data_IF_808992709993
#
_entry.id   IF_808992709993
#
_cell.length_a   1.000
_cell.length_b   1.000
_cell.length_c   1.000
_cell.angle_alpha   90.00
_cell.angle_beta   90.00
_cell.angle_gamma   90.00
#
_symmetry.space_group_name_H-M   'P 1'
#
loop_
_entity.id
_entity.type
_entity.pdbx_description
1 polymer ?
#
# COMPACT_ATOMS: atom_id res chain seq x y z
N UNK A 1 45.82 -11.66 -27.33
CA UNK A 1 44.42 -12.14 -27.22
C UNK A 1 43.84 -11.50 -27.00
N UNK A 2 42.90 -10.80 -27.57
CA UNK A 2 42.23 -10.19 -26.04
C UNK A 2 41.07 -10.38 -26.56
N UNK A 3 40.31 -10.73 -24.97
CA UNK A 3 39.16 -11.15 -24.56
C UNK A 3 37.77 -10.30 -24.74
N UNK A 4 36.93 -10.86 -25.66
CA UNK A 4 35.84 -10.15 -25.60
C UNK A 4 34.74 -9.79 -24.16
N UNK A 5 34.77 -8.64 -23.46
CA UNK A 5 33.51 -8.69 -22.58
C UNK A 5 32.28 -9.00 -23.12
N UNK A 6 31.78 -9.88 -22.60
CA UNK A 6 30.65 -10.24 -22.73
C UNK A 6 29.68 -9.10 -22.15
N UNK A 7 28.78 -7.94 -23.04
CA UNK A 7 28.09 -7.07 -22.43
C UNK A 7 26.78 -7.86 -22.29
N UNK A 8 26.79 -8.19 -20.95
CA UNK A 8 25.96 -8.75 -20.80
C UNK A 8 24.09 -8.35 -21.29
N UNK A 9 23.05 -8.82 -22.14
CA UNK A 9 22.44 -8.63 -23.15
C UNK A 9 21.55 -8.17 -21.90
N UNK A 10 20.80 -6.80 -22.08
CA UNK A 10 19.81 -6.00 -21.23
C UNK A 10 18.54 -7.41 -21.04
N UNK A 11 18.23 -7.51 -20.28
CA UNK A 11 16.90 -8.31 -20.21
C UNK A 11 15.97 -7.18 -20.19
N UNK A 12 15.03 -7.18 -21.76
CA UNK A 12 13.89 -6.41 -22.05
C UNK A 12 13.13 -6.22 -20.60
N UNK A 13 12.37 -5.25 -20.05
CA UNK A 13 11.80 -5.14 -18.96
C UNK A 13 10.70 -5.56 -18.98
N UNK A 14 10.59 -6.62 -18.43
CA UNK A 14 9.24 -7.40 -18.06
C UNK A 14 8.15 -6.20 -18.36
N UNK A 15 7.23 -6.25 -19.20
CA UNK A 15 5.25 -5.52 -18.65
C UNK A 15 5.37 -5.51 -18.08
N UNK A 16 5.10 -4.08 -17.13
CA UNK A 16 4.26 -3.66 -15.83
C UNK A 16 2.39 -4.86 -15.73
N UNK A 17 2.79 -5.29 -14.64
CA UNK A 17 2.10 -6.32 -14.15
C UNK A 17 0.73 -5.47 -13.79
N UNK A 18 0.55 -4.06 -13.40
CA UNK A 18 -0.32 -3.25 -13.25
C UNK A 18 -0.45 -2.21 -14.37
N UNK A 19 -1.71 -2.60 -15.03
CA UNK A 19 -1.22 -1.45 -16.01
C UNK A 19 -1.21 -0.50 -16.30
N UNK A 20 -0.39 0.26 -16.77
CA UNK A 20 0.43 1.60 -17.35
C UNK A 20 1.08 2.09 -15.38
N UNK A 21 1.50 0.78 -15.36
CA UNK A 21 2.68 1.17 -13.97
C UNK A 21 4.30 1.60 -15.19
N UNK A 22 4.96 2.26 -14.07
CA UNK A 22 6.03 3.15 -14.75
C UNK A 22 6.98 2.93 -13.55
N UNK A 23 8.18 3.21 -13.62
CA UNK A 23 9.36 3.00 -12.73
C UNK A 23 10.05 1.98 -12.02
N UNK A 24 10.40 1.83 -11.00
CA UNK A 24 11.20 0.30 -10.40
C UNK A 24 10.20 -0.53 -9.72
N UNK A 25 9.43 0.33 -9.50
CA UNK A 25 8.36 -0.51 -8.41
C UNK A 25 7.49 -1.17 -9.21
N UNK A 26 7.39 -1.00 -10.84
CA UNK A 26 6.17 -1.67 -11.69
C UNK A 26 6.99 -3.01 -12.14
N UNK A 27 7.91 -3.37 -11.44
CA UNK A 27 8.21 -5.24 -11.43
C UNK A 27 7.35 -5.76 -10.13
N UNK A 28 6.56 -4.45 -9.39
CA UNK A 28 5.51 -5.54 -8.10
C UNK A 28 4.50 -6.31 -8.91
N UNK A 29 4.30 -7.51 -8.67
CA UNK A 29 2.99 -8.20 -9.10
C UNK A 29 2.27 -8.25 -8.16
N UNK A 30 2.71 -8.24 -6.77
CA UNK A 30 1.33 -8.39 -5.75
C UNK A 30 0.50 -9.63 -5.72
N UNK A 31 -0.53 -9.51 -5.23
CA UNK A 31 -1.08 -10.73 -5.27
C UNK A 31 -1.54 -11.54 -6.40
N UNK A 32 -1.35 -10.91 -7.66
CA UNK A 32 -1.60 -11.28 -8.15
C UNK A 32 -1.31 -13.22 -8.94
N UNK A 33 -2.58 -14.27 -8.74
CA UNK A 33 -2.60 -15.44 -9.08
C UNK A 33 -2.62 -16.33 -7.30
N UNK A 34 -2.54 -15.04 -6.44
CA UNK A 34 -3.01 -15.60 -4.84
C UNK A 34 -4.77 -15.79 -5.02
N UNK A 35 -4.84 -15.90 -3.80
CA UNK A 35 -6.03 -15.47 -2.80
C UNK A 35 -6.53 -14.28 -3.23
N UNK A 36 -8.18 -14.34 -3.65
CA UNK A 36 -8.75 -13.09 -3.17
C UNK A 36 -9.67 -12.95 -2.26
N UNK A 37 -9.59 -11.91 -1.59
CA UNK A 37 -10.06 -11.49 -0.09
C UNK A 37 -11.27 -10.34 -0.46
N UNK A 38 -12.19 -10.39 0.09
CA UNK A 38 -13.04 -9.62 -0.60
C UNK A 38 -13.80 -8.43 1.32
N UNK A 39 -13.01 -7.62 1.26
CA UNK A 39 -14.04 -6.22 2.17
C UNK A 39 -15.01 -6.33 1.98
N UNK A 40 -15.90 -6.64 2.97
CA UNK A 40 -17.62 -6.50 2.79
C UNK A 40 -18.06 -5.86 4.36
N UNK A 41 -17.27 -5.31 5.21
CA UNK A 41 -17.88 -4.34 5.98
C UNK A 41 -16.90 -3.66 6.19
N UNK A 42 -17.19 -2.15 6.82
CA UNK A 42 -16.22 -0.74 7.14
C UNK A 42 -15.97 -0.83 8.13
N UNK A 43 -16.18 -2.36 9.38
CA UNK A 43 -15.59 -2.08 10.87
C UNK A 43 -14.17 -2.16 10.52
N UNK A 44 -13.73 -1.82 11.90
CA UNK A 44 -12.20 -1.84 11.70
C UNK A 44 -11.55 -3.40 11.90
N UNK A 45 -12.45 -4.35 12.60
CA UNK A 45 -11.83 -5.42 12.52
C UNK A 45 -12.95 -7.04 12.65
N UNK A 46 -12.36 -7.94 12.52
CA UNK A 46 -13.22 -8.87 12.14
C UNK A 46 -13.72 -9.96 10.91
N UNK A 47 -14.18 -10.98 10.68
CA UNK A 47 -14.15 -11.09 9.29
C UNK A 47 -14.77 -10.74 8.73
N UNK A 48 -14.12 -10.57 7.61
CA UNK A 48 -14.90 -8.99 6.53
C UNK A 48 -14.36 -7.70 6.13
N UNK A 49 -13.31 -7.46 7.31
CA UNK A 49 -12.92 -6.19 7.27
C UNK A 49 -11.27 -6.38 6.82
N UNK A 50 -11.13 -4.92 6.58
CA UNK A 50 -9.61 -4.75 5.79
C UNK A 50 -8.38 -5.54 6.76
N UNK A 51 -8.64 -5.10 7.78
CA UNK A 51 -7.87 -5.64 8.50
C UNK A 51 -7.54 -6.84 8.99
N UNK A 52 -8.07 -7.68 9.02
CA UNK A 52 -8.18 -9.29 8.96
C UNK A 52 -7.53 -9.57 7.10
N UNK A 53 -7.65 -9.13 6.47
CA UNK A 53 -7.42 -9.08 4.89
C UNK A 53 -5.42 -9.64 5.12
N UNK A 54 -5.30 -7.70 5.59
CA UNK A 54 -4.10 -7.67 6.17
C UNK A 54 -3.40 -8.24 6.80
N UNK A 55 -3.76 -8.64 8.37
CA UNK A 55 -2.76 -8.78 9.23
C UNK A 55 -3.27 -10.11 9.63
N UNK A 56 -4.37 -10.88 9.12
CA UNK A 56 -5.00 -12.09 9.94
C UNK A 56 -4.27 -13.23 8.22
N UNK A 57 -4.79 -12.75 7.07
CA UNK A 57 -4.43 -13.55 6.20
C UNK A 57 -2.83 -13.95 5.90
N UNK A 58 -2.42 -14.79 5.67
CA UNK A 58 -1.34 -15.08 5.05
C UNK A 58 -0.85 -15.41 3.80
N UNK A 59 0.06 -14.88 2.96
CA UNK A 59 0.51 -15.76 1.67
C UNK A 59 -0.23 -14.95 0.25
N UNK A 60 0.62 -15.07 -0.76
CA UNK A 60 0.05 -14.20 -1.54
C UNK A 60 -1.19 -14.07 -2.20
N UNK A 61 -1.94 -13.04 -2.31
CA UNK A 61 -3.37 -12.23 -1.92
C UNK A 61 -3.66 -11.11 -2.50
N UNK A 62 -4.68 -10.99 -3.17
CA UNK A 62 -5.34 -9.62 -3.31
C UNK A 62 -6.64 -9.32 -3.10
N UNK A 63 -6.63 -8.00 -2.00
CA UNK A 63 -7.68 -7.82 -1.44
C UNK A 63 -8.38 -6.71 -2.20
N UNK A 64 -9.28 -6.73 -1.91
CA UNK A 64 -10.60 -6.02 -3.04
C UNK A 64 -11.54 -5.74 -1.88
N UNK A 65 -12.52 -4.73 -2.51
CA UNK A 65 -13.35 -3.70 -1.91
C UNK A 65 -14.90 -4.28 -2.32
N UNK A 66 -15.67 -5.20 -1.67
CA UNK A 66 -17.74 -4.83 -1.90
C UNK A 66 -18.18 -3.76 -1.57
N UNK A 67 -17.65 -2.56 -0.52
CA UNK A 67 -18.27 -1.71 0.42
C UNK A 67 -17.51 -0.35 0.03
N UNK A 68 -17.98 0.39 -0.07
CA UNK A 68 -17.12 1.77 -0.23
C UNK A 68 -17.65 2.67 1.04
N UNK A 69 -16.93 3.50 1.66
CA UNK A 69 -17.05 4.47 2.58
C UNK A 69 -15.49 4.82 3.51
N UNK A 70 -15.64 5.15 4.96
CA UNK A 70 -15.06 5.48 5.57
C UNK A 70 -15.07 4.23 6.43
N UNK A 71 -13.23 3.53 6.76
CA UNK A 71 -12.97 2.53 7.36
C UNK A 71 -12.60 3.29 8.65
N UNK A 72 -13.07 3.57 9.62
CA UNK A 72 -12.38 4.17 11.05
C UNK A 72 -11.41 2.90 11.48
N UNK A 73 -10.40 3.47 11.73
CA UNK A 73 -9.36 2.29 12.33
C UNK A 73 -9.28 2.88 13.75
N UNK A 74 -9.28 1.61 14.86
CA UNK A 74 -9.29 1.73 16.23
C UNK A 74 -7.48 2.03 16.57
N UNK A 75 -6.67 1.52 15.44
CA UNK A 75 -5.58 1.00 15.50
C UNK A 75 -4.65 1.47 14.30
N UNK A 76 -3.41 1.32 14.15
CA UNK A 76 -2.69 1.18 12.91
C UNK A 76 -2.66 -0.25 12.35
N UNK A 77 -3.00 -0.21 10.86
CA UNK A 77 -2.76 -1.17 10.28
C UNK A 77 -1.33 -2.00 10.20
N UNK A 78 -1.16 -3.03 10.26
CA UNK A 78 0.29 -3.59 9.26
C UNK A 78 0.38 -4.13 8.49
N UNK A 79 1.00 -4.50 7.60
CA UNK A 79 1.19 -5.40 6.87
C UNK A 79 3.08 -6.31 6.84
N UNK A 80 3.20 -6.95 7.98
CA UNK A 80 4.54 -7.36 8.55
C UNK A 80 5.10 -8.55 7.94
N UNK A 81 6.37 -8.73 7.32
CA UNK A 81 6.85 -9.88 6.90
C UNK A 81 6.52 -10.28 6.16
N UNK A 82 5.44 -9.85 4.90
CA UNK A 82 4.74 -10.34 3.79
C UNK A 82 5.52 -10.24 2.89
N UNK A 83 4.36 -11.36 1.63
CA UNK A 83 5.13 -11.21 0.42
C UNK A 83 3.68 -11.05 -0.44
N UNK A 84 3.70 -10.35 -2.16
CA UNK A 84 2.82 -10.93 -2.76
C UNK A 84 1.63 -10.48 -2.01
N UNK A 85 1.51 -9.08 -2.05
CA UNK A 85 -0.03 -8.63 -1.06
C UNK A 85 -0.32 -7.54 -2.13
N UNK A 86 -1.53 -7.44 -2.82
CA UNK A 86 -2.45 -6.11 -3.60
C UNK A 86 -3.52 -5.73 -2.68
N UNK A 87 -3.40 -4.72 -2.33
CA UNK A 87 -4.63 -3.76 -1.87
C UNK A 87 -5.20 -2.89 -2.77
N UNK A 88 -6.44 -3.06 -3.42
CA UNK A 88 -6.73 -2.54 -4.53
C UNK A 88 -8.31 -2.11 -4.35
N UNK A 89 -8.74 -0.79 -4.10
CA UNK A 89 -9.46 0.34 -3.78
C UNK A 89 -10.08 0.23 -5.08
N UNK A 90 -9.92 -0.44 -6.12
CA UNK A 90 -10.31 -0.03 -7.62
C UNK A 90 -12.02 -0.64 -7.39
N UNK A 91 -11.70 -1.72 -7.11
CA UNK A 91 -13.11 -2.16 -6.70
C UNK A 91 -14.35 -1.81 -6.37
N UNK A 92 -14.04 -0.87 -5.10
CA UNK A 92 -15.17 -0.43 -4.23
C UNK A 92 -16.06 0.46 -4.70
N UNK A 93 -17.35 -0.01 -4.17
CA UNK A 93 -18.48 0.71 -5.32
C UNK A 93 -18.03 1.79 -5.34
N UNK A 94 -19.12 3.00 -6.01
CA UNK A 94 -19.35 4.10 -6.29
C UNK A 94 -18.58 5.24 -5.00
N UNK A 95 -17.68 6.28 -4.69
CA UNK A 95 -17.08 6.50 -4.09
C UNK A 95 -15.95 6.02 -3.44
N UNK A 96 -15.55 4.94 -3.21
CA UNK A 96 -14.39 4.26 -3.30
C UNK A 96 -14.26 4.14 -1.34
N UNK A 97 -12.94 3.80 -1.16
CA UNK A 97 -12.25 3.61 -0.07
C UNK A 97 -11.86 4.60 0.22
N UNK A 98 -11.63 5.14 1.99
CA UNK A 98 -10.92 5.85 3.05
C UNK A 98 -10.92 4.82 4.27
N UNK A 99 -9.35 5.07 4.21
CA UNK A 99 -8.40 4.46 5.42
C UNK A 99 -8.88 5.85 6.51
N UNK A 100 -9.03 5.92 7.60
CA UNK A 100 -9.07 6.97 8.50
C UNK A 100 -8.63 6.69 10.16
N UNK A 101 -8.29 7.51 10.61
CA UNK A 101 -8.21 7.91 12.33
C UNK A 101 -6.49 6.78 12.65
N UNK A 102 -5.76 6.17 12.08
CA UNK A 102 -4.46 5.37 12.35
C UNK A 102 -3.72 5.49 10.52
N UNK A 103 -3.02 4.91 11.11
CA UNK A 103 -1.84 4.47 10.42
C UNK A 103 -1.70 3.87 9.01
N UNK A 104 -1.41 3.22 7.96
CA UNK A 104 -1.46 2.10 7.10
C UNK A 104 -0.08 1.48 7.22
N UNK A 105 0.65 0.63 7.77
CA UNK A 105 1.97 0.57 7.55
C UNK A 105 2.71 -0.82 6.56
N UNK A 106 3.26 -0.73 6.24
CA UNK A 106 4.27 -2.01 5.48
C UNK A 106 5.73 -1.81 6.00
N UNK A 107 5.72 -2.87 6.71
CA UNK A 107 7.31 -3.31 7.37
C UNK A 107 7.96 -4.72 6.76
N UNK A 108 9.35 -4.18 6.31
CA UNK A 108 9.91 -5.55 6.06
C UNK A 108 9.11 -6.33 5.03
N UNK A 109 8.49 -6.12 4.02
CA UNK A 109 7.41 -6.53 3.50
C UNK A 109 7.69 -6.09 1.91
N UNK A 110 7.42 -6.97 1.04
CA UNK A 110 7.80 -6.70 -0.32
C UNK A 110 7.12 -7.23 -1.71
N UNK A 111 6.71 -6.87 -2.66
CA UNK A 111 6.36 -7.51 -3.62
C UNK A 111 4.40 -6.91 -3.34
N UNK A 112 4.78 -5.54 -3.08
CA UNK A 112 3.32 -4.67 -2.77
C UNK A 112 2.99 -4.40 -3.45
N UNK A 113 1.72 -4.42 -3.88
CA UNK A 113 1.10 -2.85 -4.93
C UNK A 113 -0.26 -2.47 -3.61
N UNK A 114 -0.19 -1.10 -3.35
CA UNK A 114 -1.57 -0.53 -3.15
C UNK A 114 -2.01 0.49 -4.56
N UNK A 115 -3.36 0.43 -4.28
CA UNK A 115 -3.72 1.06 -5.57
C UNK A 115 -5.36 1.74 -5.13
N UNK A 116 -5.62 3.18 -5.52
CA UNK A 116 -7.10 3.29 -5.66
C UNK A 116 -7.70 3.68 -3.84
N UNK A 117 -6.53 3.87 -3.16
CA UNK A 117 -7.13 4.01 -1.53
C UNK A 117 -7.08 6.00 -1.36
N UNK A 118 -7.87 5.96 -0.57
CA UNK A 118 -7.44 7.07 0.00
C UNK A 118 -7.05 6.78 1.58
N UNK A 119 -6.26 7.85 2.59
CA UNK A 119 -5.73 7.63 3.32
C UNK A 119 -5.78 8.75 4.28
N UNK A 120 -6.32 8.97 5.58
CA UNK A 120 -6.63 10.19 6.41
C UNK A 120 -6.78 9.95 7.76
N UNK A 121 -5.11 10.02 8.32
CA UNK A 121 -5.47 9.55 9.59
C UNK A 121 -5.88 10.18 10.53
N UNK A 122 -5.58 11.41 10.27
CA UNK A 122 -6.45 12.83 10.85
C UNK A 122 -5.96 13.14 12.26
N UNK A 123 -6.80 14.03 13.02
CA UNK A 123 -5.83 14.83 14.53
C UNK A 123 -5.89 13.50 15.73
N UNK A 124 -7.20 12.52 15.40
CA UNK A 124 -7.64 11.56 16.69
C UNK A 124 -6.81 10.66 16.48
N UNK A 125 -5.50 10.28 15.69
CA UNK A 125 -4.87 9.11 15.98
C UNK A 125 -4.38 8.59 17.54
N UNK A 126 -5.09 6.94 17.54
CA UNK A 126 -4.71 6.42 18.68
C UNK A 126 -3.70 6.68 19.23
N UNK A 127 -3.32 6.91 20.57
CA UNK A 127 -1.72 6.73 21.08
C UNK A 127 -0.95 8.15 20.32
N UNK A 128 0.17 7.37 21.44
CA UNK A 128 1.24 9.06 21.44
C UNK A 128 2.09 9.10 19.99
N UNK A 129 2.10 8.07 19.08
CA UNK A 129 3.18 7.85 18.66
C UNK A 129 2.08 9.17 17.33
N UNK A 130 3.35 9.98 16.50
CA UNK A 130 2.56 11.21 15.62
C UNK A 130 2.47 9.73 14.78
N UNK A 131 1.05 10.51 13.75
CA UNK A 131 0.43 9.75 12.74
C UNK A 131 0.60 9.84 11.17
N UNK A 132 1.84 8.91 10.85
CA UNK A 132 1.94 9.31 9.35
C UNK A 132 0.50 8.93 8.55
N UNK A 133 0.28 8.98 7.54
CA UNK A 133 -0.99 8.71 6.50
C UNK A 133 -0.58 7.28 5.72
N UNK A 134 0.88 7.02 5.62
CA UNK A 134 1.45 5.70 5.10
C UNK A 134 2.76 5.30 5.32
N UNK A 135 3.46 4.09 5.72
CA UNK A 135 4.58 4.11 6.44
C UNK A 135 5.06 2.87 5.50
N UNK A 136 6.31 2.76 5.04
CA UNK A 136 7.49 1.76 4.79
C UNK A 136 8.37 1.97 5.28
N UNK A 137 8.61 1.17 5.65
CA UNK A 137 10.08 0.10 6.84
C UNK A 137 10.39 -0.38 6.19
N UNK A 138 11.84 -0.76 5.78
CA UNK A 138 12.46 -2.12 5.36
C UNK A 138 11.68 -3.03 3.62
N UNK A 139 11.10 -2.14 2.92
CA UNK A 139 10.20 -2.51 2.21
C UNK A 139 11.30 -2.90 0.73
N UNK A 140 10.35 -3.67 -0.24
CA UNK A 140 11.68 -3.76 -1.62
C UNK A 140 10.38 -4.41 -2.26
N UNK A 141 10.09 -3.31 -4.02
CA UNK A 141 9.23 -3.97 -4.86
C UNK A 141 7.78 -3.57 -4.41
N UNK A 142 7.54 -2.22 -4.64
CA UNK A 142 6.53 -1.45 -3.97
C UNK A 142 5.96 -0.23 -5.31
N UNK A 143 4.61 -0.74 -4.99
CA UNK A 143 4.07 0.13 -6.22
C UNK A 143 2.74 0.85 -5.40
N UNK A 144 2.97 2.15 -5.12
CA UNK A 144 1.72 2.55 -4.75
C UNK A 144 1.04 3.63 -5.62
N UNK A 145 0.05 3.80 -6.61
CA UNK A 145 -0.52 3.97 -7.40
C UNK A 145 -1.87 4.64 -7.12
N UNK A 146 -2.20 6.01 -7.47
CA UNK A 146 -3.48 6.86 -7.79
C UNK A 146 -4.36 6.71 -6.32
N UNK A 147 -3.24 6.73 -5.52
CA UNK A 147 -2.97 6.97 -3.61
C UNK A 147 -3.71 8.68 -3.84
N UNK A 148 -4.64 8.81 -2.29
CA UNK A 148 -4.76 10.02 -1.66
C UNK A 148 -4.61 10.12 -0.28
N UNK A 149 -2.99 10.73 0.04
CA UNK A 149 -2.68 11.23 1.45
C UNK A 149 -2.90 12.16 1.90
N UNK A 150 -3.50 12.14 3.20
CA UNK A 150 -3.45 13.74 3.37
C UNK A 150 -4.01 13.57 4.84
N UNK A 151 -3.63 14.99 5.76
CA UNK A 151 -4.59 15.11 7.08
C UNK A 151 -3.49 13.85 8.20
N UNK A 152 -2.19 14.12 7.71
CA UNK A 152 -1.61 13.37 8.60
C UNK A 152 -1.19 14.64 9.81
N UNK A 153 -0.27 14.37 11.14
CA UNK A 153 -0.12 15.17 12.03
C UNK A 153 1.46 15.09 12.24
N UNK A 154 2.23 14.27 11.18
CA UNK A 154 3.22 13.94 10.81
C UNK A 154 3.88 13.87 9.85
N UNK A 155 4.55 12.62 8.27
CA UNK A 155 4.33 12.87 7.56
C UNK A 155 3.34 12.10 6.81
N UNK A 156 2.74 13.22 5.52
CA UNK A 156 1.71 12.07 5.05
C UNK A 156 2.39 10.65 4.61
N UNK A 157 3.49 10.68 3.70
CA UNK A 157 4.44 9.21 3.47
C UNK A 157 5.54 9.07 3.90
N UNK A 158 5.80 8.14 4.91
CA UNK A 158 7.00 7.70 5.15
C UNK A 158 7.95 6.74 4.33
N UNK A 159 9.08 6.72 3.64
CA UNK A 159 9.69 5.68 3.04
C UNK A 159 11.05 5.67 3.31
N UNK A 160 11.11 4.21 4.58
CA UNK A 160 12.87 4.28 5.14
C UNK A 160 13.09 2.90 4.83
N UNK A 161 14.22 2.69 4.63
CA UNK A 161 15.35 1.49 4.26
C UNK A 161 14.60 0.80 2.97
N UNK A 162 14.10 1.64 2.56
CA UNK A 162 13.11 0.72 1.27
C UNK A 162 13.81 1.38 -0.27
N UNK A 163 13.34 -0.24 -0.80
CA UNK A 163 14.23 -0.22 -2.13
C UNK A 163 13.27 -0.32 -3.21
N UNK A 164 13.37 0.04 -4.60
CA UNK A 164 12.53 -0.26 -5.76
C UNK A 164 10.71 0.14 -5.05
N UNK A 165 10.90 1.32 -4.78
CA UNK A 165 9.56 1.91 -4.40
C UNK A 165 9.01 3.16 -5.72
N UNK A 166 8.15 3.02 -5.84
CA UNK A 166 7.12 4.01 -6.96
C UNK A 166 5.86 4.57 -6.37
N UNK A 167 5.45 5.89 -6.48
CA UNK A 167 4.64 6.78 -6.44
C UNK A 167 4.13 7.13 -7.71
N UNK A 168 3.30 6.78 -8.15
CA UNK A 168 2.88 6.97 -9.70
C UNK A 168 0.99 7.95 -9.66
N UNK A 169 0.40 8.83 -10.04
CA UNK A 169 0.03 9.46 -9.72
C UNK A 169 -0.88 9.55 -8.57
N UNK A 170 -0.35 9.74 -7.34
CA UNK A 170 -0.70 10.12 -6.32
C UNK A 170 -0.72 11.48 -5.91
N UNK A 171 -1.69 11.80 -5.09
CA UNK A 171 -1.83 13.17 -4.54
C UNK A 171 -1.36 13.17 -2.98
N UNK A 172 -0.08 14.07 -2.35
CA UNK A 172 -0.16 13.68 -1.14
C UNK A 172 0.57 15.55 -0.72
N UNK A 173 -0.28 15.98 0.36
CA UNK A 173 -0.73 16.86 1.03
C UNK A 173 -1.44 17.39 1.84
N UNK A 174 -1.99 18.62 2.47
CA UNK A 174 -2.73 18.88 3.16
C UNK A 174 -2.19 17.72 4.96
N UNK A 175 -0.48 18.10 5.62
CA UNK A 175 -0.77 17.72 6.44
C UNK A 175 -1.54 18.65 7.90
N UNK A 176 -1.83 17.67 8.40
CA UNK A 176 -2.18 18.61 10.09
C UNK A 176 -1.25 19.12 10.50
N UNK A 177 -1.18 20.39 10.94
CA UNK A 177 -0.02 21.56 11.21
C UNK A 177 -0.61 21.13 13.32
N UNK A 178 0.05 20.41 14.06
CA UNK A 178 0.07 20.95 15.06
C UNK A 178 0.35 22.58 15.65
N UNK A 179 -0.59 23.42 16.00
CA UNK A 179 -0.14 24.76 16.26
C UNK A 179 0.25 24.46 17.83
#
# INVERSE_FOLDING_TARGET
>A
MRRARNLARGSTPALPWVTGAEGVGAAARGGRWGQEYRVTTLADSGAGSLRYGVETMTGRRTIRFDVAGDIALESDIQLTDDECVTIDGSTAPAGGVCIRDATLRLIRSRDVVLRHLRLRPGPDVPDTDVGDGLELDGCEDVLLKNLSVSWSTDECVTIARSNRVTLQNCLIGEPLNSI
#
